data_IF_634360121180
#
_entry.id   IF_634360121180
#
_cell.length_a   1.000
_cell.length_b   1.000
_cell.length_c   1.000
_cell.angle_alpha   90.00
_cell.angle_beta   90.00
_cell.angle_gamma   90.00
#
_symmetry.space_group_name_H-M   'P 1'
#
loop_
_entity.id
_entity.type
_entity.pdbx_description
1 polymer ?
#
# COMPACT_ATOMS: atom_id res chain seq x y z
N UNK A 1 -5.07 18.31 16.34
CA UNK A 1 -5.81 16.89 16.65
C UNK A 1 -4.70 16.08 15.74
N UNK A 2 -4.23 14.83 16.38
CA UNK A 2 -3.31 13.75 16.43
C UNK A 2 -3.85 12.70 16.48
N UNK A 3 -4.29 11.89 15.15
CA UNK A 3 -4.59 10.57 15.19
C UNK A 3 -3.33 9.69 15.36
N UNK A 4 -3.21 8.86 16.05
CA UNK A 4 -2.25 7.59 15.71
C UNK A 4 -2.74 5.79 15.47
N UNK A 5 -1.81 5.47 14.96
CA UNK A 5 -2.09 3.81 14.12
C UNK A 5 -1.20 3.08 14.38
N UNK A 6 -1.43 1.73 14.55
CA UNK A 6 -0.35 1.37 14.85
C UNK A 6 0.95 0.52 14.09
N UNK A 7 -0.07 1.01 12.60
CA UNK A 7 0.53 0.39 11.34
C UNK A 7 1.89 0.90 11.00
N UNK A 8 2.48 0.15 10.11
CA UNK A 8 3.85 0.34 9.34
C UNK A 8 3.85 0.40 8.15
N UNK A 9 3.09 1.88 7.69
CA UNK A 9 2.33 1.71 6.17
C UNK A 9 3.72 2.42 5.32
N UNK A 10 3.57 1.85 3.87
CA UNK A 10 4.72 2.40 2.74
C UNK A 10 4.10 2.22 1.61
N UNK A 11 4.27 3.52 0.58
CA UNK A 11 3.39 3.58 -0.36
C UNK A 11 4.36 2.63 -1.57
N UNK A 12 3.84 1.76 -2.57
CA UNK A 12 4.25 0.75 -3.39
C UNK A 12 5.16 1.58 -4.45
N UNK A 13 4.44 2.61 -4.83
CA UNK A 13 5.60 3.49 -6.20
C UNK A 13 6.19 3.68 -5.50
N UNK A 14 6.32 4.66 -4.34
CA UNK A 14 7.61 5.45 -3.78
C UNK A 14 8.70 4.40 -3.20
N UNK A 15 8.37 3.22 -3.27
CA UNK A 15 8.97 2.27 -3.14
C UNK A 15 9.99 1.53 -4.30
N UNK A 16 9.20 1.22 -4.99
CA UNK A 16 9.70 0.63 -6.51
C UNK A 16 10.53 2.02 -7.45
N UNK A 17 9.57 3.22 -7.32
CA UNK A 17 10.29 4.07 -8.10
C UNK A 17 10.94 5.18 -7.91
N UNK A 18 11.21 4.98 -6.13
CA UNK A 18 11.64 6.27 -5.28
C UNK A 18 10.70 7.61 -5.44
N UNK A 19 9.25 8.11 -6.17
CA UNK A 19 8.73 8.85 -6.03
C UNK A 19 7.27 8.30 -6.22
N UNK A 20 6.49 9.47 -5.71
CA UNK A 20 4.61 8.82 -6.22
C UNK A 20 4.78 9.41 -7.72
N UNK A 21 3.54 8.96 -8.50
CA UNK A 21 3.29 9.24 -9.76
C UNK A 21 2.79 11.21 -9.30
N UNK A 22 2.88 11.93 -10.60
CA UNK A 22 2.95 12.70 -11.28
C UNK A 22 1.04 13.27 -10.86
N UNK A 23 0.33 12.56 -11.28
CA UNK A 23 -0.86 12.71 -10.75
C UNK A 23 -1.57 11.35 -10.65
N UNK A 24 -2.22 11.29 -10.07
CA UNK A 24 -3.94 10.03 -10.31
C UNK A 24 -4.82 10.17 -10.31
N UNK A 25 -5.27 11.57 -10.35
CA UNK A 25 -6.28 12.52 -10.79
C UNK A 25 -6.40 13.29 -11.61
N UNK A 26 -6.85 13.71 -12.48
CA UNK A 26 -6.80 14.63 -13.49
C UNK A 26 -7.90 15.37 -13.98
N UNK A 27 -8.95 16.40 -13.85
CA UNK A 27 -9.97 17.05 -13.99
C UNK A 27 -10.01 18.43 -13.98
N UNK A 28 -10.84 19.48 -14.72
CA UNK A 28 -10.75 20.93 -14.45
C UNK A 28 -10.12 21.31 -12.97
N UNK A 29 -10.56 21.17 -12.16
CA UNK A 29 -10.26 21.37 -11.05
C UNK A 29 -9.00 21.21 -9.94
N UNK A 30 -8.90 19.48 -10.34
CA UNK A 30 -7.58 18.83 -9.60
C UNK A 30 -6.95 18.14 -10.39
N UNK A 31 -5.59 18.39 -10.59
CA UNK A 31 -4.42 17.36 -10.96
C UNK A 31 -3.11 17.40 -10.27
N UNK A 32 -3.59 16.30 -9.27
CA UNK A 32 -2.90 15.64 -8.77
C UNK A 32 -2.43 14.14 -7.92
N UNK A 33 -1.45 13.53 -7.54
CA UNK A 33 -1.80 12.32 -6.57
C UNK A 33 -2.51 12.44 -5.55
N UNK A 34 -3.86 11.69 -5.43
CA UNK A 34 -4.78 11.36 -4.05
C UNK A 34 -4.68 10.11 -4.01
N UNK A 35 -4.62 9.11 -4.90
CA UNK A 35 -4.12 7.76 -5.11
C UNK A 35 -3.55 6.93 -4.12
N UNK A 36 -3.71 5.78 -3.42
CA UNK A 36 -1.98 5.22 -2.81
C UNK A 36 -2.50 3.50 -2.90
N UNK A 37 -1.51 2.68 -3.26
CA UNK A 37 -1.38 1.07 -2.96
C UNK A 37 -0.30 1.33 -1.72
N UNK A 38 -0.97 1.05 -0.62
CA UNK A 38 -0.49 1.16 1.09
C UNK A 38 -0.14 -0.22 0.67
N UNK A 39 1.05 -0.74 1.45
CA UNK A 39 1.24 -2.18 1.94
C UNK A 39 2.08 -1.88 3.59
N UNK A 40 2.56 -2.98 4.01
CA UNK A 40 3.34 -3.17 5.27
C UNK A 40 4.28 -4.11 5.10
N UNK A 41 5.53 -4.01 5.54
CA UNK A 41 6.86 -5.28 5.63
C UNK A 41 5.99 -6.36 6.97
N UNK A 42 5.31 -5.63 7.47
CA UNK A 42 4.82 -6.68 8.93
C UNK A 42 4.96 -8.74 8.28
N UNK A 43 5.01 -9.27 9.00
CA UNK A 43 4.29 -10.25 8.48
C UNK A 43 3.13 -10.79 8.62
N UNK A 44 2.38 -11.17 7.08
CA UNK A 44 0.73 -11.80 7.69
C UNK A 44 0.67 -12.16 8.95
N UNK A 45 -0.48 -11.53 9.88
CA UNK A 45 -0.82 -11.79 10.70
C UNK A 45 0.18 -11.50 12.05
N UNK A 46 1.40 -10.47 12.22
CA UNK A 46 1.71 -10.12 13.20
C UNK A 46 1.31 -9.22 14.56
N UNK A 47 -0.45 -8.41 13.61
CA UNK A 47 -0.86 -7.82 14.81
C UNK A 47 -1.45 -8.24 15.66
N UNK A 48 -1.20 -8.35 16.48
CA UNK A 48 -1.46 -8.18 17.77
C UNK A 48 -2.44 -7.26 17.73
N UNK A 49 -3.94 -6.87 18.34
CA UNK A 49 -4.80 -5.27 18.60
C UNK A 49 -4.12 -4.71 20.07
N UNK A 50 -4.17 -4.14 19.91
CA UNK A 50 -4.17 -3.31 21.51
C UNK A 50 -4.79 -3.97 22.13
N UNK A 51 -4.40 -4.53 23.16
CA UNK A 51 -5.09 -4.79 24.53
C UNK A 51 -6.22 -4.02 25.16
N UNK A 52 -7.43 -4.21 24.62
CA UNK A 52 -8.96 -4.16 24.81
C UNK A 52 -8.30 -3.42 26.54
N UNK A 53 -9.19 -2.32 26.84
CA UNK A 53 -8.71 -1.78 28.26
C UNK A 53 -9.87 -1.48 28.94
N UNK A 54 -10.70 -3.32 28.68
CA UNK A 54 -11.41 -3.68 29.69
C UNK A 54 -11.49 -5.28 29.66
N UNK A 55 -10.48 -5.06 31.07
CA UNK A 55 -11.42 -6.36 31.81
C UNK A 55 -9.91 -7.66 31.77
N UNK A 56 -9.60 -8.22 33.17
CA UNK A 56 -9.00 -9.57 33.95
C UNK A 56 -8.43 -10.16 33.32
N UNK A 57 -7.29 -10.87 33.64
CA UNK A 57 -6.34 -11.94 34.53
C UNK A 57 -6.70 -13.34 33.66
N UNK A 58 -5.93 -13.88 32.86
CA UNK A 58 -6.20 -15.04 33.07
C UNK A 58 -5.75 -15.39 31.41
N UNK A 59 -4.03 -15.96 31.41
CA UNK A 59 -3.83 -16.89 30.35
C UNK A 59 -2.60 -16.84 29.33
N UNK A 60 -1.36 -16.97 29.56
CA UNK A 60 -0.33 -16.75 28.23
C UNK A 60 -1.10 -17.70 27.73
N UNK A 61 -1.09 -17.74 26.04
CA UNK A 61 -1.13 -18.91 25.14
C UNK A 61 0.67 -19.20 24.96
N UNK A 62 0.82 -19.97 25.45
CA UNK A 62 2.41 -21.04 25.37
C UNK A 62 2.51 -21.24 23.91
N UNK A 63 3.49 -21.10 23.18
CA UNK A 63 4.26 -21.56 22.37
C UNK A 63 3.63 -21.96 20.86
N UNK A 64 2.89 -20.73 20.07
CA UNK A 64 2.86 -20.73 18.86
C UNK A 64 3.90 -20.44 17.98
N UNK A 65 4.78 -21.60 17.82
CA UNK A 65 6.19 -21.75 17.29
C UNK A 65 6.16 -20.48 16.00
N UNK A 66 7.16 -19.54 15.86
CA UNK A 66 6.41 -18.62 14.78
C UNK A 66 7.29 -19.17 13.89
N UNK A 67 6.55 -19.81 12.96
CA UNK A 67 6.27 -20.30 11.47
C UNK A 67 6.89 -18.59 10.85
N UNK A 68 7.74 -18.13 9.97
CA UNK A 68 7.50 -17.09 9.74
C UNK A 68 6.44 -16.73 9.02
N UNK A 69 5.42 -16.01 8.82
CA UNK A 69 4.47 -15.64 8.29
C UNK A 69 4.79 -14.70 7.05
N UNK A 70 4.35 -14.91 5.55
CA UNK A 70 4.81 -14.18 4.75
C UNK A 70 4.63 -12.88 4.67
N UNK A 71 5.80 -12.50 3.85
CA UNK A 71 5.92 -10.55 3.89
C UNK A 71 5.25 -10.64 2.86
N UNK A 72 5.33 -9.40 1.72
CA UNK A 72 5.10 -8.96 0.37
C UNK A 72 5.92 -7.59 0.49
N UNK A 73 6.64 -7.58 -0.60
CA UNK A 73 7.47 -6.75 -0.83
C UNK A 73 7.10 -6.23 -2.53
N UNK A 74 6.99 -5.33 -3.02
CA UNK A 74 6.59 -4.48 -4.08
C UNK A 74 8.03 -4.69 -4.80
N UNK A 75 7.51 -5.18 -6.27
CA UNK A 75 9.06 -5.35 -6.84
C UNK A 75 8.11 -4.60 -8.57
N UNK A 76 7.42 -4.48 -8.46
CA UNK A 76 7.12 -3.78 -9.72
C UNK A 76 5.60 -2.69 -10.26
N UNK A 77 5.84 -1.78 -10.94
CA UNK A 77 4.28 -0.62 -10.67
C UNK A 77 3.81 -0.44 -12.06
N UNK A 78 2.83 -0.50 -12.29
CA UNK A 78 1.88 0.62 -13.73
C UNK A 78 3.12 1.97 -13.76
N UNK A 79 3.52 2.05 -14.53
CA UNK A 79 3.18 3.61 -15.06
C UNK A 79 2.53 4.43 -15.31
N UNK A 80 2.22 5.87 -14.67
CA UNK A 80 1.35 6.30 -15.33
C UNK A 80 1.72 6.98 -16.73
N UNK A 81 0.53 7.12 -17.52
CA UNK A 81 0.22 7.33 -18.65
C UNK A 81 1.42 9.05 -19.17
N UNK A 82 2.38 9.42 -20.25
CA UNK A 82 2.54 10.42 -20.20
C UNK A 82 1.84 11.30 -20.55
N UNK A 83 2.17 12.29 -19.10
CA UNK A 83 0.78 13.44 -19.35
C UNK A 83 0.42 14.46 -20.80
N UNK A 84 1.46 14.16 -21.57
CA UNK A 84 1.31 14.80 -22.87
C UNK A 84 0.44 14.60 -23.89
N UNK A 85 0.48 12.72 -23.50
CA UNK A 85 -0.55 11.82 -24.15
C UNK A 85 -1.96 12.50 -23.79
N UNK A 86 -2.49 13.06 -22.53
CA UNK A 86 -3.71 13.08 -21.84
C UNK A 86 -4.83 14.38 -22.27
N UNK A 87 -5.42 14.23 -22.54
CA UNK A 87 -6.43 15.38 -22.79
C UNK A 87 -6.47 16.25 -22.01
N UNK A 88 -7.10 17.80 -22.34
CA UNK A 88 -7.20 18.46 -21.03
C UNK A 88 -8.52 18.37 -20.07
N UNK A 89 -8.01 17.39 -19.54
CA UNK A 89 -8.81 16.22 -18.00
C UNK A 89 -9.56 15.39 -18.48
N UNK A 90 -9.56 14.64 -17.65
CA UNK A 90 -10.47 13.04 -17.43
C UNK A 90 -11.75 13.29 -16.86
N UNK A 91 -12.81 12.17 -17.17
CA UNK A 91 -12.75 11.37 -18.30
C UNK A 91 -12.44 11.80 -19.50
N UNK A 92 -12.47 10.95 -20.25
CA UNK A 92 -12.40 11.23 -22.03
C UNK A 92 -12.88 10.55 -22.76
N UNK A 93 -12.93 10.60 -24.28
CA UNK A 93 -13.03 9.50 -25.19
C UNK A 93 -12.29 7.86 -24.94
N UNK A 94 -10.91 7.61 -24.61
CA UNK A 94 -10.38 7.02 -24.63
C UNK A 94 -10.05 7.03 -23.43
N UNK A 95 -10.83 7.35 -21.88
CA UNK A 95 -10.53 7.52 -20.69
C UNK A 95 -11.73 7.48 -19.59
N UNK A 96 -12.62 5.97 -19.40
CA UNK A 96 -13.70 6.10 -18.79
C UNK A 96 -13.92 6.66 -17.75
N UNK A 97 -12.53 6.86 -16.80
CA UNK A 97 -12.43 7.44 -15.37
C UNK A 97 -11.67 8.60 -14.89
N UNK A 98 -11.52 10.15 -14.39
CA UNK A 98 -10.75 11.16 -13.90
C UNK A 98 -10.02 10.66 -13.51
N UNK A 99 -9.71 9.22 -12.76
CA UNK A 99 -8.69 8.71 -12.37
C UNK A 99 -7.78 7.72 -13.23
N UNK A 100 -6.41 7.76 -13.00
CA UNK A 100 -5.40 6.87 -13.32
C UNK A 100 -5.49 5.59 -12.61
N UNK A 101 -5.49 4.64 -13.41
CA UNK A 101 -5.28 3.46 -12.35
C UNK A 101 -3.99 2.82 -11.56
N UNK A 102 -3.75 2.72 -11.05
CA UNK A 102 -2.46 2.54 -10.04
C UNK A 102 -2.40 0.73 -9.97
N UNK A 103 -1.40 0.23 -10.36
CA UNK A 103 -1.14 -0.75 -9.85
C UNK A 103 0.41 -1.56 -9.84
N UNK A 104 0.41 -2.67 -8.88
CA UNK A 104 1.43 -3.16 -8.36
C UNK A 104 1.85 -4.41 -8.27
N UNK A 105 2.79 -5.23 -8.67
CA UNK A 105 3.50 -6.49 -8.10
C UNK A 105 3.95 -6.62 -7.06
N UNK A 106 3.48 -7.86 -6.15
CA UNK A 106 3.97 -8.19 -5.55
C UNK A 106 4.88 -9.54 -5.06
N UNK A 107 5.72 -9.70 -4.92
CA UNK A 107 6.32 -11.11 -4.02
C UNK A 107 6.16 -11.18 -2.85
N UNK A 108 5.36 -12.30 -2.92
CA UNK A 108 5.55 -13.10 -0.92
C UNK A 108 6.45 -14.06 -1.00
N UNK A 109 7.07 -13.00 -0.04
CA UNK A 109 8.51 -13.96 0.63
C UNK A 109 8.05 -14.62 1.88
N UNK A 110 9.02 -16.04 1.60
CA UNK A 110 8.80 -16.40 3.25
C UNK A 110 10.56 -16.55 3.80
N UNK A 111 10.65 -16.88 4.90
CA UNK A 111 12.04 -16.78 5.33
C UNK A 111 13.08 -17.39 4.94
N UNK A 112 13.33 -18.03 4.07
CA UNK A 112 14.35 -18.84 3.39
C UNK A 112 14.78 -18.33 2.28
N UNK A 113 14.75 -17.34 1.42
CA UNK A 113 15.53 -16.26 0.61
C UNK A 113 15.90 -15.04 0.53
N UNK A 114 17.28 -15.67 1.88
CA UNK A 114 18.53 -15.16 1.60
C UNK A 114 19.60 -16.40 1.68
N UNK A 115 19.87 -16.66 0.28
CA UNK A 115 21.11 -17.41 0.31
C UNK A 115 22.16 -17.11 -0.83
#
# INVERSE_FOLDING_TARGET
MVVRHPLKLRSSYLDVLGCEPEFTSSHMMFHNTCDFIWYSEQPLGSFKPAPDRTSHDGGEPEGAAAGAAPRVRPVAVLLPPDKRQLPCGLPSHDYGSDHVCLMSVFELGGPEELR
#
